data_IF_968829785865
#
_entry.id   IF_968829785865
#
_cell.length_a   1.000
_cell.length_b   1.000
_cell.length_c   1.000
_cell.angle_alpha   90.00
_cell.angle_beta   90.00
_cell.angle_gamma   90.00
#
_symmetry.space_group_name_H-M   'P 1'
#
loop_
_entity.id
_entity.type
_entity.pdbx_description
1 polymer ?
#
# COMPACT_ATOMS: atom_id res chain seq x y z
N UNK A 1 -19.69 8.77 2.69
CA UNK A 1 -20.25 7.75 2.80
C UNK A 1 -21.63 7.51 1.84
N UNK A 2 -22.46 8.49 2.12
CA UNK A 2 -23.85 8.14 1.00
C UNK A 2 -23.59 8.70 -0.24
N UNK A 3 -22.50 9.43 -1.30
CA UNK A 3 -22.15 9.51 -2.20
C UNK A 3 -21.46 8.16 -3.19
N UNK A 4 -20.69 7.58 -2.40
CA UNK A 4 -19.59 6.41 -2.56
C UNK A 4 -20.68 5.40 -2.78
N UNK A 5 -21.79 5.26 -2.51
CA UNK A 5 -22.90 3.96 -2.12
C UNK A 5 -23.46 4.51 -3.18
N UNK A 6 -23.79 5.75 -3.63
CA UNK A 6 -24.84 5.84 -4.79
C UNK A 6 -24.06 5.82 -5.83
N UNK A 7 -22.99 6.43 -5.84
CA UNK A 7 -22.12 6.48 -7.05
C UNK A 7 -22.07 4.47 -7.65
N UNK A 8 -21.43 3.74 -6.99
CA UNK A 8 -21.21 2.35 -6.51
C UNK A 8 -22.82 1.83 -7.50
N UNK A 9 -24.12 1.86 -6.87
CA UNK A 9 -25.23 1.76 -7.30
C UNK A 9 -25.52 1.82 -8.58
N UNK A 10 -25.77 3.00 -8.76
CA UNK A 10 -25.59 4.20 -9.89
C UNK A 10 -24.65 3.42 -11.16
N UNK A 11 -23.26 3.40 -10.88
CA UNK A 11 -22.73 2.43 -12.15
C UNK A 11 -22.88 1.23 -12.08
N UNK A 12 -23.36 0.50 -11.16
CA UNK A 12 -23.57 -1.14 -11.63
C UNK A 12 -24.84 -1.15 -11.74
N UNK A 13 -25.85 -0.75 -11.84
CA UNK A 13 -27.21 -0.35 -12.62
C UNK A 13 -26.91 -0.34 -13.84
N UNK A 14 -26.37 0.86 -13.98
CA UNK A 14 -25.68 1.18 -15.60
C UNK A 14 -25.19 0.08 -16.13
N UNK A 15 -24.09 -0.52 -15.89
CA UNK A 15 -23.36 -1.50 -16.57
C UNK A 15 -24.53 -2.60 -17.08
N UNK A 16 -25.17 -3.19 -15.68
CA UNK A 16 -26.41 -4.05 -15.93
C UNK A 16 -27.32 -3.73 -17.25
N UNK A 17 -27.99 -2.25 -17.26
CA UNK A 17 -28.68 -1.61 -17.95
C UNK A 17 -27.99 -1.65 -19.52
N UNK A 18 -26.55 -1.55 -19.38
CA UNK A 18 -25.91 -0.93 -21.26
C UNK A 18 -25.24 -2.94 -21.70
N UNK A 19 -25.32 -3.39 -20.46
CA UNK A 19 -24.33 -4.77 -20.81
C UNK A 19 -25.43 -5.93 -20.91
N UNK A 20 -26.17 -5.71 -19.95
CA UNK A 20 -26.65 -7.30 -19.70
C UNK A 20 -26.63 -7.87 -18.26
N UNK A 21 -27.44 -9.22 -17.78
CA UNK A 21 -26.95 -10.12 -16.54
C UNK A 21 -25.85 -10.78 -17.18
N UNK A 22 -25.91 -10.85 -18.11
CA UNK A 22 -25.19 -12.40 -18.63
C UNK A 22 -23.75 -11.52 -18.55
N UNK A 23 -23.79 -10.43 -18.74
CA UNK A 23 -21.61 -10.04 -18.55
C UNK A 23 -21.69 -10.22 -17.31
N UNK A 24 -22.13 -9.95 -16.01
CA UNK A 24 -22.47 -9.87 -14.83
C UNK A 24 -21.98 -11.50 -14.67
N UNK A 25 -23.11 -12.35 -15.22
CA UNK A 25 -22.85 -14.18 -14.91
C UNK A 25 -21.11 -14.04 -15.74
N UNK A 26 -20.80 -13.95 -16.52
CA UNK A 26 -19.39 -14.18 -16.75
C UNK A 26 -18.37 -14.22 -16.50
N UNK A 27 -19.03 -12.34 -15.78
CA UNK A 27 -17.87 -11.94 -14.35
C UNK A 27 -17.48 -12.63 -13.27
N UNK A 28 -18.52 -12.98 -12.70
CA UNK A 28 -18.54 -14.64 -11.74
C UNK A 28 -17.69 -15.63 -11.85
N UNK A 29 -18.11 -16.21 -13.09
CA UNK A 29 -17.61 -17.56 -13.36
C UNK A 29 -15.77 -17.16 -13.84
N UNK A 30 -15.56 -15.87 -14.34
CA UNK A 30 -14.39 -15.79 -14.71
C UNK A 30 -13.32 -14.98 -13.02
N UNK A 31 -14.13 -14.76 -12.24
CA UNK A 31 -13.71 -14.41 -11.28
C UNK A 31 -13.40 -15.89 -10.46
N UNK A 32 -13.99 -17.13 -10.31
CA UNK A 32 -13.39 -18.38 -9.87
C UNK A 32 -12.68 -18.80 -10.72
N UNK A 33 -11.73 -18.64 -11.71
CA UNK A 33 -11.21 -19.20 -13.20
C UNK A 33 -10.04 -18.22 -12.30
N UNK A 34 -9.86 -16.94 -12.52
CA UNK A 34 -8.55 -15.80 -11.63
C UNK A 34 -8.49 -16.23 -10.84
N UNK A 35 -9.18 -16.52 -9.16
CA UNK A 35 -8.67 -17.09 -8.61
C UNK A 35 -7.88 -18.25 -8.61
N UNK A 36 -8.89 -19.09 -8.73
CA UNK A 36 -7.82 -20.98 -8.93
C UNK A 36 -7.00 -21.19 -9.58
N UNK A 37 -6.79 -20.52 -11.09
CA UNK A 37 -6.16 -21.21 -11.98
C UNK A 37 -4.70 -19.69 -11.77
N UNK A 38 -5.11 -18.59 -11.82
CA UNK A 38 -4.39 -17.12 -12.21
C UNK A 38 -3.71 -17.22 -10.40
N UNK A 39 -4.29 -16.89 -9.59
CA UNK A 39 -3.72 -17.24 -8.09
C UNK A 39 -3.30 -18.16 -7.73
N UNK A 40 -4.18 -19.06 -6.95
CA UNK A 40 -4.33 -20.42 -6.35
C UNK A 40 -3.08 -21.26 -7.00
N UNK A 41 -3.31 -21.43 -8.42
CA UNK A 41 -2.27 -22.51 -9.04
C UNK A 41 -0.91 -21.53 -9.58
N UNK A 42 -1.01 -20.66 -9.80
CA UNK A 42 0.20 -19.64 -10.03
C UNK A 42 -0.15 -19.41 -11.21
N UNK A 43 -0.72 -19.77 -12.37
CA UNK A 43 -0.60 -19.96 -13.81
C UNK A 43 -0.16 -19.14 -14.67
N UNK A 44 0.25 -17.86 -13.77
CA UNK A 44 1.02 -16.66 -14.43
C UNK A 44 2.36 -16.56 -14.14
N UNK A 45 2.87 -17.26 -13.03
CA UNK A 45 4.08 -16.89 -11.97
C UNK A 45 3.71 -16.36 -10.80
N UNK A 46 4.00 -16.88 -9.38
CA UNK A 46 3.67 -16.34 -8.64
C UNK A 46 4.94 -14.87 -8.29
N UNK A 47 6.00 -15.05 -8.72
CA UNK A 47 6.78 -14.04 -9.06
C UNK A 47 6.36 -12.63 -9.98
N UNK A 48 4.89 -12.55 -10.29
CA UNK A 48 4.68 -11.62 -11.32
C UNK A 48 3.22 -11.40 -10.22
N UNK A 49 2.71 -12.16 -9.33
CA UNK A 49 1.75 -11.65 -8.54
C UNK A 49 2.26 -10.98 -7.28
N UNK A 50 2.46 -9.40 -7.34
CA UNK A 50 2.79 -8.71 -6.02
C UNK A 50 2.26 -8.80 -4.76
N UNK A 51 1.59 -9.85 -4.18
CA UNK A 51 0.61 -9.78 -3.21
C UNK A 51 1.04 -11.03 -1.76
N UNK A 52 0.87 -10.72 -0.58
CA UNK A 52 1.62 -11.52 0.17
C UNK A 52 0.92 -12.87 0.19
N UNK A 53 -0.23 -13.42 -0.59
CA UNK A 53 -0.31 -14.44 -0.94
C UNK A 53 0.31 -15.20 -1.65
N UNK A 54 0.82 -14.39 -2.72
CA UNK A 54 1.44 -15.03 -3.67
C UNK A 54 3.50 -15.34 -3.26
N UNK A 55 3.53 -14.14 -2.31
CA UNK A 55 5.04 -14.86 -1.38
C UNK A 55 4.89 -16.01 -0.53
N UNK A 56 3.68 -16.38 0.02
CA UNK A 56 3.24 -17.52 0.99
C UNK A 56 3.30 -18.96 -0.37
N UNK A 57 2.52 -18.71 -1.42
CA UNK A 57 2.36 -20.19 -2.01
C UNK A 57 4.00 -20.08 -2.74
N UNK A 58 4.41 -18.94 -3.53
CA UNK A 58 5.92 -19.36 -4.10
C UNK A 58 7.15 -19.98 -3.18
N UNK A 59 6.73 -19.84 -2.15
CA UNK A 59 7.61 -20.67 -0.64
C UNK A 59 7.25 -22.17 -0.94
N UNK A 60 5.96 -22.78 -0.83
CA UNK A 60 5.32 -23.64 -0.70
C UNK A 60 4.54 -23.84 0.44
N UNK A 61 3.66 -22.65 0.42
CA UNK A 61 3.36 -22.68 2.09
C UNK A 61 1.36 -22.84 1.07
N UNK A 62 0.91 -23.97 2.48
CA UNK A 62 -0.42 -24.28 1.93
C UNK A 62 -1.68 -22.79 1.26
N UNK A 63 -2.59 -23.19 0.67
CA UNK A 63 -3.49 -22.89 0.14
C UNK A 63 -4.22 -21.66 1.56
N UNK A 64 -4.65 -22.51 2.73
CA UNK A 64 -4.76 -21.43 3.71
C UNK A 64 -4.07 -20.75 4.64
N UNK A 65 -2.69 -20.83 4.48
CA UNK A 65 -2.00 -20.91 5.26
C UNK A 65 -1.88 -19.05 4.20
N UNK A 66 -1.72 -19.36 3.11
CA UNK A 66 -1.45 -18.24 2.27
C UNK A 66 -2.73 -17.31 2.59
N UNK A 67 -3.97 -17.70 2.47
CA UNK A 67 -4.93 -16.66 3.46
C UNK A 67 -4.81 -16.10 4.40
N UNK A 68 -4.39 -17.35 5.21
CA UNK A 68 -4.50 -16.61 7.18
C UNK A 68 -3.27 -15.16 6.40
N UNK A 69 -2.36 -15.69 6.30
CA UNK A 69 -1.38 -14.33 6.61
C UNK A 69 -1.68 -13.24 5.50
N UNK A 70 -2.34 -13.26 4.29
CA UNK A 70 -2.77 -12.18 3.36
C UNK A 70 -3.90 -11.04 4.46
N UNK A 71 -5.17 -12.26 5.33
CA UNK A 71 -6.38 -12.05 6.33
C UNK A 71 -5.55 -10.67 7.44
N UNK A 72 -4.46 -11.47 7.78
CA UNK A 72 -3.23 -10.31 8.93
C UNK A 72 -3.05 -9.36 8.13
N UNK A 73 -2.54 -9.31 7.22
CA UNK A 73 -1.70 -8.27 6.60
C UNK A 73 -2.84 -6.93 6.40
N UNK A 74 -4.26 -7.57 5.49
CA UNK A 74 -5.28 -7.03 4.91
C UNK A 74 -5.85 -6.13 6.52
N UNK A 75 -6.13 -6.95 7.34
CA UNK A 75 -6.62 -6.09 8.34
C UNK A 75 -6.05 -4.95 9.52
N UNK A 76 -4.53 -5.84 9.30
CA UNK A 76 -3.17 -5.55 10.33
C UNK A 76 -3.23 -3.24 9.12
N UNK A 77 -3.13 -3.66 7.82
CA UNK A 77 -3.14 -2.20 7.41
C UNK A 77 -4.84 -1.48 7.54
N UNK A 78 -5.91 -2.32 7.68
CA UNK A 78 -6.92 -1.78 8.00
C UNK A 78 -6.79 -0.70 9.16
N UNK A 79 -6.30 -1.25 10.22
CA UNK A 79 -6.37 -1.01 11.61
C UNK A 79 -4.84 0.38 11.63
N UNK A 80 -4.22 0.05 10.96
CA UNK A 80 -3.52 1.83 10.83
C UNK A 80 -4.00 2.59 10.30
N UNK A 81 -4.75 2.39 8.76
CA UNK A 81 -5.29 3.19 8.34
C UNK A 81 -6.47 4.01 9.16
N UNK A 82 -7.25 2.87 9.70
CA UNK A 82 -8.43 3.92 10.28
C UNK A 82 -7.61 4.47 11.93
N UNK A 83 -6.53 3.96 12.48
CA UNK A 83 -6.03 4.85 13.67
C UNK A 83 -5.37 6.06 13.16
N UNK A 84 -4.64 6.04 12.07
CA UNK A 84 -3.93 7.28 10.88
C UNK A 84 -5.21 8.14 11.18
N UNK A 85 -6.41 7.68 10.56
CA UNK A 85 -7.11 9.09 10.22
C UNK A 85 -8.17 9.33 11.55
N UNK A 86 -8.35 8.58 12.60
CA UNK A 86 -8.52 8.97 14.05
C UNK A 86 -7.82 9.68 14.83
N UNK A 87 -6.46 9.45 15.07
CA UNK A 87 -5.79 9.75 15.80
C UNK A 87 -4.79 11.66 14.63
N UNK A 88 -5.84 11.88 13.94
CA UNK A 88 -5.57 12.97 12.64
C UNK A 88 -4.04 13.27 12.34
N UNK A 89 -3.95 11.95 11.71
CA UNK A 89 -1.97 12.08 11.47
C UNK A 89 -2.10 13.27 10.29
N UNK A 90 -1.05 13.87 9.58
CA UNK A 90 -0.88 14.46 8.12
C UNK A 90 -1.51 13.95 7.64
N UNK A 91 -2.36 14.53 6.55
CA UNK A 91 -3.55 13.52 5.35
C UNK A 91 -2.51 13.18 4.58
N UNK A 92 -1.47 13.51 4.18
CA UNK A 92 -0.69 13.05 3.06
C UNK A 92 0.19 11.75 3.44
N UNK A 93 0.28 11.70 4.54
CA UNK A 93 0.82 10.45 5.09
C UNK A 93 -0.47 9.01 5.62
N UNK A 94 -1.16 9.68 6.15
CA UNK A 94 -2.72 9.21 5.53
C UNK A 94 -2.92 8.16 4.09
N UNK A 95 -2.82 9.56 3.30
CA UNK A 95 -3.21 8.82 1.93
C UNK A 95 -2.10 7.89 1.39
N UNK A 96 -0.74 8.63 1.64
CA UNK A 96 -0.33 7.24 1.36
C UNK A 96 0.05 5.99 2.00
N UNK A 97 -0.48 5.97 2.79
CA UNK A 97 -0.77 4.63 3.96
C UNK A 97 -1.57 3.85 3.31
N UNK A 98 -2.91 4.63 2.81
CA UNK A 98 -4.11 4.15 2.63
C UNK A 98 -3.53 3.53 0.77
N UNK A 99 -3.10 4.06 -0.05
CA UNK A 99 -2.49 3.39 -1.02
C UNK A 99 -1.73 2.39 -1.15
N UNK A 100 -0.29 2.26 0.13
CA UNK A 100 0.11 1.20 0.08
C UNK A 100 -0.67 -0.10 0.70
N UNK A 101 -1.28 0.25 1.74
CA UNK A 101 -2.16 -0.59 2.47
C UNK A 101 -3.06 -1.73 1.54
N UNK A 102 -3.39 -0.65 0.34
CA UNK A 102 -4.78 -0.99 -0.80
C UNK A 102 -3.65 -1.99 -1.48
N UNK A 103 -2.68 -2.12 -1.72
CA UNK A 103 -1.50 -3.02 -2.49
C UNK A 103 -0.92 -4.09 -1.81
N UNK A 104 -1.49 -3.98 -0.54
CA UNK A 104 -0.92 -5.05 0.78
C UNK A 104 -2.06 -5.74 1.34
N UNK A 105 -3.27 -5.23 0.88
CA UNK A 105 -4.71 -6.16 1.39
C UNK A 105 -5.14 -6.68 0.21
N UNK A 106 -5.06 -6.56 -1.22
CA UNK A 106 -5.52 -7.80 -2.03
C UNK A 106 -4.62 -8.67 -2.33
N UNK A 107 -5.36 -9.99 -2.34
CA UNK A 107 -5.01 -11.28 -2.56
C UNK A 107 -4.88 -10.92 -3.79
N UNK A 108 -4.79 -10.53 -5.10
CA UNK A 108 -4.83 -10.39 -6.54
C UNK A 108 -4.08 -8.76 -6.86
N UNK A 109 -2.96 -8.88 -7.35
CA UNK A 109 -1.90 -7.40 -7.90
C UNK A 109 -0.97 -8.09 -8.56
N UNK A 110 -0.64 -7.48 -9.52
CA UNK A 110 0.48 -7.97 -10.84
C UNK A 110 1.84 -6.44 -10.52
N UNK A 111 2.70 -6.89 -11.00
CA UNK A 111 3.39 -5.60 -11.35
C UNK A 111 3.01 -4.31 -11.44
N UNK A 112 2.63 -3.96 -12.62
CA UNK A 112 1.83 -3.30 -13.09
C UNK A 112 0.68 -2.27 -11.99
N UNK A 113 -0.05 -2.62 -10.98
CA UNK A 113 -0.48 -2.21 -10.12
C UNK A 113 0.59 -1.61 -9.29
N UNK A 114 1.80 -1.71 -8.85
CA UNK A 114 2.85 -1.31 -7.98
C UNK A 114 2.93 0.78 -8.56
N UNK A 115 2.66 0.66 -9.98
CA UNK A 115 2.24 2.01 -9.99
C UNK A 115 1.89 2.99 -9.09
N UNK A 116 0.63 2.68 -8.40
CA UNK A 116 0.23 3.00 -6.84
C UNK A 116 1.15 3.75 -6.00
N UNK A 117 2.34 3.08 -5.88
CA UNK A 117 3.36 3.34 -5.00
C UNK A 117 3.98 4.81 -5.49
N UNK A 118 3.91 5.15 -6.70
CA UNK A 118 4.22 6.62 -7.44
C UNK A 118 3.24 7.62 -6.35
N UNK A 119 1.94 8.25 -6.47
CA UNK A 119 0.98 9.23 -5.57
C UNK A 119 1.42 8.96 -4.47
N UNK A 120 1.66 7.92 -3.44
CA UNK A 120 2.03 7.56 -2.23
C UNK A 120 3.71 7.98 -2.11
N UNK A 121 4.26 7.74 -2.80
CA UNK A 121 5.37 8.62 -2.48
C UNK A 121 5.73 9.69 -2.75
N UNK A 122 4.86 10.56 -3.72
CA UNK A 122 4.20 12.23 -3.79
C UNK A 122 3.90 12.49 -2.59
N UNK A 123 3.30 11.96 -2.16
CA UNK A 123 2.75 12.54 -0.65
C UNK A 123 3.39 12.43 0.61
N UNK A 124 4.73 11.42 0.72
CA UNK A 124 5.53 11.52 1.38
C UNK A 124 6.63 12.35 1.32
N UNK A 125 7.02 12.48 -0.32
CA UNK A 125 7.91 13.48 -0.18
C UNK A 125 7.64 14.45 -0.03
N UNK A 126 6.31 15.08 -0.33
CA UNK A 126 5.85 16.55 0.22
C UNK A 126 5.72 16.65 1.45
N UNK A 127 5.43 15.78 2.31
CA UNK A 127 5.45 16.00 4.16
C UNK A 127 6.96 15.87 3.90
N UNK A 128 8.17 15.37 3.77
CA UNK A 128 10.07 15.71 4.04
C UNK A 128 9.89 16.48 2.86
N UNK A 129 9.48 17.15 2.16
CA UNK A 129 10.49 18.44 1.66
C UNK A 129 10.01 19.60 2.74
N UNK A 130 8.52 19.71 3.71
CA UNK A 130 8.14 20.87 4.83
C UNK A 130 9.11 20.63 5.81
N UNK A 131 9.29 19.00 6.29
CA UNK A 131 9.80 18.66 7.78
C UNK A 131 11.41 17.93 7.64
N UNK A 132 12.06 18.20 6.85
CA UNK A 132 13.06 17.76 6.57
C UNK A 132 13.32 16.10 6.57
N UNK A 133 13.98 15.67 5.71
CA UNK A 133 14.82 14.53 5.37
C UNK A 133 15.77 13.52 6.64
N UNK A 134 15.62 12.55 6.79
CA UNK A 134 16.50 11.59 7.47
C UNK A 134 17.89 11.19 6.44
N UNK A 135 19.23 10.77 7.26
CA UNK A 135 19.77 10.70 5.58
C UNK A 135 19.81 9.14 4.92
N UNK A 136 19.02 8.60 5.42
CA UNK A 136 18.91 7.04 4.84
C UNK A 136 17.53 7.37 3.93
N UNK A 137 16.97 8.64 4.31
CA UNK A 137 15.11 8.19 3.67
C UNK A 137 15.14 8.39 2.24
N UNK A 138 16.02 9.30 1.64
CA UNK A 138 16.15 9.68 0.18
C UNK A 138 16.57 8.50 -0.63
N UNK A 139 17.57 7.79 0.01
CA UNK A 139 17.62 6.07 -0.88
C UNK A 139 16.49 5.28 -0.53
N UNK A 140 15.99 5.18 0.01
CA UNK A 140 14.68 4.31 0.55
C UNK A 140 13.77 4.72 -0.17
N UNK A 141 12.88 5.91 -0.48
CA UNK A 141 12.09 6.48 -1.14
C UNK A 141 12.82 6.12 -2.76
N UNK A 142 14.20 6.16 -3.01
CA UNK A 142 14.49 6.02 -4.41
C UNK A 142 14.47 4.23 -4.27
N UNK A 143 14.66 3.83 -3.78
CA UNK A 143 14.71 2.00 -4.02
C UNK A 143 13.13 1.97 -4.12
N UNK A 144 12.32 2.08 -3.57
CA UNK A 144 10.82 2.32 -3.35
C UNK A 144 10.05 2.50 -4.99
N UNK A 145 10.82 3.49 -5.56
CA UNK A 145 10.30 3.90 -6.72
C UNK A 145 10.66 3.06 -7.67
N UNK A 146 12.00 2.40 -7.54
CA UNK A 146 12.55 1.23 -8.32
C UNK A 146 11.67 0.17 -8.38
N UNK A 147 10.91 -0.09 -7.37
CA UNK A 147 10.21 -1.39 -7.01
C UNK A 147 9.90 -1.98 -8.05
N UNK A 148 8.93 -1.26 -9.02
CA UNK A 148 7.90 -1.26 -10.12
C UNK A 148 8.85 -2.21 -10.92
N UNK A 149 10.04 -1.54 -11.41
CA UNK A 149 10.60 -1.96 -12.66
C UNK A 149 11.26 -3.49 -12.02
N UNK A 150 12.01 -3.66 -10.95
CA UNK A 150 12.77 -4.78 -10.40
C UNK A 150 12.39 -5.89 -9.93
N UNK A 151 10.79 -5.73 -9.12
CA UNK A 151 10.70 -6.24 -8.27
C UNK A 151 10.39 -7.81 -8.46
N UNK A 152 9.56 -7.78 -10.30
CA UNK A 152 9.39 -9.24 -11.03
C UNK A 152 10.62 -9.95 -11.16
N UNK A 153 11.68 -9.45 -11.85
CA UNK A 153 12.72 -10.09 -12.58
C UNK A 153 13.40 -10.49 -11.10
N UNK A 154 13.83 -9.81 -10.29
CA UNK A 154 14.37 -10.06 -8.61
C UNK A 154 13.99 -10.98 -8.36
N UNK A 155 12.48 -11.35 -8.21
CA UNK A 155 11.70 -12.42 -7.24
C UNK A 155 11.63 -13.72 -8.12
N UNK A 156 12.27 -13.05 -9.54
CA UNK A 156 12.03 -14.90 -10.33
C UNK A 156 13.68 -15.25 -10.36
N UNK A 157 14.48 -14.08 -10.22
CA UNK A 157 16.00 -14.81 -10.32
C UNK A 157 16.58 -14.96 -8.53
N UNK A 158 15.66 -14.65 -7.69
CA UNK A 158 16.17 -15.34 -6.20
C UNK A 158 15.15 -15.89 -5.13
N UNK A 159 13.44 -15.89 -5.56
CA UNK A 159 12.44 -16.04 -4.76
C UNK A 159 12.78 -15.51 -3.81
N UNK A 160 13.40 -14.52 -4.13
CA UNK A 160 12.54 -13.09 -2.67
C UNK A 160 11.63 -12.25 -2.78
N UNK A 161 10.87 -11.94 -1.87
CA UNK A 161 9.25 -11.45 -2.66
C UNK A 161 9.65 -9.69 -2.38
N UNK A 162 10.55 -9.30 -3.03
CA UNK A 162 11.14 -7.89 -3.41
C UNK A 162 9.52 -6.95 -3.14
N UNK A 163 8.33 -7.09 -3.87
CA UNK A 163 7.98 -6.14 -3.84
C UNK A 163 6.90 -5.84 -2.60
N UNK A 164 6.69 -6.63 -2.29
CA UNK A 164 6.12 -7.05 -0.79
C UNK A 164 7.17 -6.43 0.58
N UNK A 165 8.49 -6.79 0.06
CA UNK A 165 9.17 -6.31 1.19
C UNK A 165 9.43 -4.81 1.14
N UNK A 166 9.61 -4.34 0.09
CA UNK A 166 9.57 -2.52 -0.59
C UNK A 166 7.87 -2.50 -0.10
N UNK A 167 7.01 -3.02 0.00
CA UNK A 167 5.84 -2.26 0.48
C UNK A 167 5.66 -2.70 1.76
N UNK A 168 6.02 -3.34 2.92
CA UNK A 168 5.99 -3.39 4.07
C UNK A 168 6.45 -2.55 4.33
N UNK A 169 8.09 -2.00 4.27
CA UNK A 169 9.00 -1.25 4.45
C UNK A 169 8.11 0.13 4.26
N UNK A 170 7.96 0.40 3.17
CA UNK A 170 7.44 1.91 2.84
C UNK A 170 5.96 2.04 4.13
N UNK A 171 5.65 1.11 4.50
CA UNK A 171 4.53 1.35 4.99
C UNK A 171 4.90 1.54 6.74
N UNK A 172 5.86 1.23 6.70
CA UNK A 172 6.69 1.03 8.41
C UNK A 172 7.36 2.15 8.43
N UNK A 173 7.75 2.71 7.79
CA UNK A 173 8.27 4.62 7.14
C UNK A 173 7.59 5.47 7.60
N UNK A 174 6.17 5.13 6.64
CA UNK A 174 5.06 5.79 7.01
C UNK A 174 4.67 5.76 8.08
N UNK A 175 3.98 5.01 9.01
CA UNK A 175 3.87 4.62 10.23
C UNK A 175 4.71 5.08 11.64
N UNK A 176 6.18 5.08 11.07
CA UNK A 176 7.02 5.44 11.77
C UNK A 176 7.38 7.13 12.04
N UNK A 177 6.75 7.58 10.96
CA UNK A 177 6.68 9.45 10.75
C UNK A 177 5.09 10.19 11.12
N UNK A 178 4.39 9.27 11.16
CA UNK A 178 2.94 9.32 11.62
C UNK A 178 2.83 9.29 13.30
N UNK A 179 3.66 8.10 14.09
CA UNK A 179 3.92 8.33 15.51
C UNK A 179 4.23 9.34 16.42
N UNK A 180 3.75 9.84 16.69
CA UNK A 180 3.65 11.26 17.71
C UNK A 180 4.96 11.30 18.16
N UNK A 181 5.93 11.49 18.02
CA UNK A 181 7.36 11.82 18.95
C UNK A 181 8.04 12.71 19.63
N UNK A 182 7.22 12.61 21.48
CA UNK A 182 7.67 13.51 22.19
C UNK A 182 8.50 14.58 22.02
N UNK A 183 9.61 14.26 20.98
CA UNK A 183 10.88 14.80 21.69
C UNK A 183 11.65 15.36 20.14
N UNK A 184 10.62 16.23 19.33
CA UNK A 184 11.39 17.59 18.26
C UNK A 184 10.63 18.66 18.79
N UNK A 185 10.92 19.11 19.92
CA UNK A 185 11.23 20.58 19.85
C UNK A 185 12.39 21.21 20.78
N UNK A 186 13.78 21.31 20.76
CA UNK A 186 14.51 22.48 21.22
C UNK A 186 15.22 23.43 20.34
N UNK A 187 13.97 23.92 19.73
CA UNK A 187 14.60 24.84 18.71
C UNK A 187 12.93 26.15 19.10
N UNK A 188 12.95 26.37 20.57
CA UNK A 188 12.17 27.82 20.72
C UNK A 188 12.17 28.33 21.75
N UNK A 189 13.33 28.21 22.43
CA UNK A 189 14.00 28.76 23.44
C UNK A 189 15.75 29.39 23.36
N UNK A 190 15.60 30.66 22.13
CA UNK A 190 16.95 31.43 21.95
C UNK A 190 16.01 32.90 21.00
N UNK A 191 15.30 33.06 21.80
CA UNK A 191 14.56 34.36 21.16
C UNK A 191 14.49 35.55 22.27
N UNK A 192 14.90 35.39 23.70
CA UNK A 192 14.76 36.61 24.84
C UNK A 192 16.57 37.30 24.60
N UNK A 193 15.56 38.42 24.04
CA UNK A 193 16.60 39.47 23.55
C UNK A 193 17.40 40.07 25.01
N UNK A 194 18.98 40.31 24.91
CA UNK A 194 18.85 41.04 26.29
C UNK A 194 18.60 42.24 26.14
N UNK A 195 18.29 43.04 27.61
CA UNK A 195 17.44 43.82 27.86
C UNK A 195 18.95 44.76 28.09
N UNK A 196 18.98 45.85 27.22
CA UNK A 196 20.43 46.97 27.57
C UNK A 196 19.50 47.70 28.21
N UNK A 197 20.79 48.19 29.46
CA UNK A 197 20.39 49.06 30.43
C UNK A 197 20.58 50.81 29.77
N UNK A 198 18.98 51.57 30.73
CA UNK A 198 19.14 52.61 30.87
C UNK A 198 18.48 52.90 32.13
#
# INVERSE_FOLDING_TARGET
MGAAGATIVAMTLATVWAFGWETWRGFFDMMHFSRVVISEQGATGWYKIQTIFSAVRMWGGSIPLAYGVQAISTFGCAAIIAWMWFARVDRRLAAAALMTGALLSTPYALDYDMMLLGPALAFVIAHRLEKGFAPWEKTTLAVIWATPLLARDLTMATFIPVGQIAMIVFLALILRRAWPNARQDPVAATGALPSMPR
#
